data_IF_600339414030
#
_entry.id   IF_600339414030
#
_cell.length_a   1.000
_cell.length_b   1.000
_cell.length_c   1.000
_cell.angle_alpha   90.00
_cell.angle_beta   90.00
_cell.angle_gamma   90.00
#
_symmetry.space_group_name_H-M   'P 1'
#
loop_
_entity.id
_entity.type
_entity.pdbx_description
1 polymer ?
#
# COMPACT_ATOMS: atom_id res chain seq x y z
N UNK A 1 15.31 19.55 31.73
CA UNK A 1 14.90 18.07 30.91
C UNK A 1 13.86 18.13 30.39
N UNK A 2 13.84 18.20 28.68
CA UNK A 2 12.94 18.48 27.65
C UNK A 2 12.00 16.96 28.40
N UNK A 3 10.80 17.72 28.18
CA UNK A 3 9.35 16.58 28.77
C UNK A 3 9.33 15.59 27.42
N UNK A 4 9.58 14.41 27.28
CA UNK A 4 9.46 13.95 26.16
C UNK A 4 8.00 13.33 26.21
N UNK A 5 7.34 13.63 25.08
CA UNK A 5 5.54 13.45 24.82
C UNK A 5 5.74 12.54 23.96
N UNK A 6 4.20 11.85 23.57
CA UNK A 6 4.05 11.15 22.70
C UNK A 6 4.32 11.56 21.00
N UNK A 7 5.00 10.85 20.62
CA UNK A 7 4.76 10.82 18.55
C UNK A 7 2.94 10.76 18.12
N UNK A 8 2.99 12.07 17.94
CA UNK A 8 1.43 11.98 17.27
C UNK A 8 1.92 11.72 15.52
N UNK A 9 3.13 12.11 14.90
CA UNK A 9 3.60 11.46 13.55
C UNK A 9 3.48 9.64 13.75
N UNK A 10 4.10 9.35 14.43
CA UNK A 10 3.97 8.16 14.27
C UNK A 10 2.74 7.29 14.96
N UNK A 11 2.15 8.12 15.54
CA UNK A 11 0.53 7.52 15.62
C UNK A 11 -0.61 7.68 14.38
N UNK A 12 -0.59 8.92 13.54
CA UNK A 12 -1.08 8.94 12.69
C UNK A 12 -0.56 8.24 11.54
N UNK A 13 0.69 7.76 11.24
CA UNK A 13 1.26 7.07 10.66
C UNK A 13 0.90 5.28 10.92
N UNK A 14 0.89 5.25 11.96
CA UNK A 14 -0.23 3.76 12.54
C UNK A 14 -1.42 3.99 11.91
N UNK A 15 -2.04 4.97 12.23
CA UNK A 15 -3.46 5.12 12.05
C UNK A 15 -3.70 4.58 10.03
N UNK A 16 -3.06 4.85 9.27
CA UNK A 16 -3.20 5.01 8.14
C UNK A 16 -2.64 3.38 7.50
N UNK A 17 -2.03 2.60 8.19
CA UNK A 17 -1.11 1.22 8.10
C UNK A 17 -2.11 0.49 7.13
N UNK A 18 -3.29 0.33 8.18
CA UNK A 18 -4.63 -0.53 8.08
C UNK A 18 -4.66 -0.19 6.35
N UNK A 19 -5.58 1.32 6.12
CA UNK A 19 -6.16 1.57 5.20
C UNK A 19 -5.03 1.77 3.65
N UNK A 20 -3.87 1.59 4.19
CA UNK A 20 -3.24 1.31 3.03
C UNK A 20 -2.39 -0.12 2.63
N UNK A 21 -2.58 -0.89 3.76
CA UNK A 21 -3.17 -2.50 3.22
C UNK A 21 -4.41 -2.79 2.68
N UNK A 22 -5.35 -2.20 3.33
CA UNK A 22 -6.43 -2.32 2.63
C UNK A 22 -6.24 -2.09 0.64
N UNK A 23 -5.79 -0.83 0.60
CA UNK A 23 -5.77 -0.22 -0.86
C UNK A 23 -4.18 -1.15 -1.74
N UNK A 24 -3.32 -1.68 -1.15
CA UNK A 24 -2.59 -2.86 -1.76
C UNK A 24 -3.13 -4.01 -2.05
N UNK A 25 -3.89 -4.88 -1.04
CA UNK A 25 -4.82 -5.86 -1.32
C UNK A 25 -5.42 -5.55 -2.40
N UNK A 26 -6.39 -4.55 -2.40
CA UNK A 26 -7.32 -4.12 -3.75
C UNK A 26 -6.44 -3.81 -5.07
N UNK A 27 -5.65 -3.51 -5.11
CA UNK A 27 -4.62 -3.32 -6.41
C UNK A 27 -4.26 -4.95 -6.37
N UNK A 28 -3.80 -5.87 -6.01
CA UNK A 28 -3.53 -6.80 -6.31
C UNK A 28 -5.25 -8.08 -7.26
N UNK A 29 -5.91 -7.64 -6.78
CA UNK A 29 -7.88 -8.24 -6.57
C UNK A 29 -8.07 -7.32 -8.15
N UNK A 30 -7.77 -6.25 -8.56
CA UNK A 30 -8.57 -5.22 -9.30
C UNK A 30 -8.81 -6.31 -11.23
N UNK A 31 -7.34 -6.87 -11.21
CA UNK A 31 -7.51 -8.05 -12.48
C UNK A 31 -8.18 -9.36 -12.25
N UNK A 32 -8.75 -9.89 -11.00
CA UNK A 32 -8.47 -11.25 -11.05
C UNK A 32 -9.23 -11.63 -11.60
N UNK A 33 -10.61 -11.21 -11.58
CA UNK A 33 -11.64 -11.68 -12.63
C UNK A 33 -12.02 -11.60 -14.11
N UNK A 34 -11.26 -10.75 -14.67
CA UNK A 34 -11.00 -10.83 -16.01
C UNK A 34 -9.49 -12.20 -16.52
N UNK A 35 -8.56 -12.32 -15.63
CA UNK A 35 -7.78 -13.17 -15.63
C UNK A 35 -8.66 -14.41 -15.75
N UNK A 36 -9.28 -14.66 -14.41
CA UNK A 36 -10.03 -16.00 -14.53
C UNK A 36 -10.72 -16.19 -15.64
N UNK A 37 -11.69 -15.02 -16.18
CA UNK A 37 -12.35 -15.48 -16.94
C UNK A 37 -11.98 -15.55 -18.17
N UNK A 38 -10.51 -15.30 -19.12
CA UNK A 38 -9.77 -15.52 -19.63
C UNK A 38 -9.00 -17.28 -19.79
N UNK A 39 -8.53 -17.38 -18.35
CA UNK A 39 -8.22 -18.69 -18.46
C UNK A 39 -9.16 -19.77 -18.52
N UNK A 40 -10.60 -19.49 -18.14
CA UNK A 40 -11.82 -20.12 -18.43
C UNK A 40 -11.80 -20.39 -20.04
N UNK A 41 -11.12 -19.88 -20.49
CA UNK A 41 -11.89 -19.59 -22.23
C UNK A 41 -12.92 -19.10 -22.62
N UNK A 42 -13.26 -17.67 -21.93
CA UNK A 42 -14.50 -16.86 -22.05
C UNK A 42 -14.21 -16.06 -23.80
N UNK A 43 -12.85 -16.04 -23.59
CA UNK A 43 -12.48 -15.52 -25.12
C UNK A 43 -11.30 -16.19 -25.43
N UNK A 44 -11.12 -16.60 -26.84
CA UNK A 44 -10.27 -17.43 -27.44
C UNK A 44 -9.68 -16.61 -28.52
N UNK A 45 -8.49 -16.10 -28.91
CA UNK A 45 -8.05 -15.49 -30.06
C UNK A 45 -6.89 -15.52 -29.58
N UNK A 46 -6.21 -14.47 -30.51
CA UNK A 46 -4.20 -14.18 -30.91
C UNK A 46 -4.45 -12.69 -30.09
N UNK A 47 -5.77 -12.09 -30.22
CA UNK A 47 -6.01 -10.48 -29.09
C UNK A 47 -6.43 -11.38 -28.25
N UNK A 48 -7.09 -12.30 -27.85
CA UNK A 48 -7.59 -12.48 -25.96
C UNK A 48 -5.47 -12.84 -25.83
N UNK A 49 -4.70 -13.56 -26.44
CA UNK A 49 -3.46 -14.00 -25.94
C UNK A 49 -2.79 -12.56 -25.78
N UNK A 50 -2.64 -11.54 -26.78
CA UNK A 50 -2.31 -10.21 -26.42
C UNK A 50 -2.52 -9.61 -24.74
N UNK A 51 -3.97 -9.68 -24.92
CA UNK A 51 -5.07 -8.62 -23.90
C UNK A 51 -4.03 -9.57 -22.60
N UNK A 52 -4.28 -10.59 -22.65
CA UNK A 52 -4.13 -11.27 -21.63
C UNK A 52 -2.58 -11.14 -21.17
N UNK A 53 -1.94 -11.41 -22.25
CA UNK A 53 -0.09 -10.91 -21.71
C UNK A 53 -0.10 -9.48 -20.72
N UNK A 54 -0.95 -8.78 -21.28
CA UNK A 54 -0.59 -7.05 -21.11
C UNK A 54 -1.37 -7.31 -19.58
N UNK A 55 -2.34 -7.74 -19.35
CA UNK A 55 -3.63 -7.69 -17.86
C UNK A 55 -2.53 -7.90 -16.81
N UNK A 56 -1.69 -9.37 -17.42
CA UNK A 56 -1.20 -9.77 -16.01
C UNK A 56 0.02 -9.31 -16.11
N UNK A 57 0.69 -8.17 -17.25
CA UNK A 57 2.17 -7.19 -16.50
C UNK A 57 1.24 -6.24 -15.69
N UNK A 58 -0.19 -5.57 -15.99
CA UNK A 58 -0.82 -4.53 -15.22
C UNK A 58 -0.72 -4.95 -13.48
N UNK A 59 -1.49 -6.31 -13.59
CA UNK A 59 -1.80 -6.64 -11.98
C UNK A 59 -0.99 -6.76 -11.33
N UNK A 60 0.81 -7.25 -12.06
CA UNK A 60 2.41 -7.20 -11.26
C UNK A 60 2.52 -6.30 -11.65
N UNK A 61 2.65 -4.91 -11.65
CA UNK A 61 2.84 -3.50 -11.76
C UNK A 61 2.19 -3.03 -10.54
N UNK A 62 0.52 -3.38 -10.44
CA UNK A 62 -0.53 -2.59 -9.79
C UNK A 62 0.12 -3.24 -8.39
N UNK A 63 0.42 -4.34 -7.86
CA UNK A 63 0.42 -5.44 -6.84
C UNK A 63 1.50 -4.84 -6.40
N UNK A 64 2.79 -4.95 -6.88
CA UNK A 64 4.40 -4.49 -7.04
C UNK A 64 4.23 -2.99 -6.14
N UNK A 65 3.62 -1.77 -6.86
CA UNK A 65 3.09 -0.67 -6.44
C UNK A 65 2.53 -0.48 -5.29
N UNK A 66 1.47 -0.87 -4.77
CA UNK A 66 0.46 -1.10 -3.38
C UNK A 66 1.52 -2.01 -2.29
N UNK A 67 2.18 -2.71 -2.98
CA UNK A 67 2.91 -3.69 -1.84
C UNK A 67 4.43 -2.48 -1.41
N UNK A 68 5.04 -1.96 -2.04
CA UNK A 68 6.26 -0.89 -1.66
C UNK A 68 5.54 0.08 -0.76
N UNK A 69 4.11 0.62 -1.44
CA UNK A 69 3.49 1.88 -0.87
C UNK A 69 3.22 1.54 0.79
N UNK A 70 3.15 0.44 1.07
CA UNK A 70 2.67 -0.30 2.27
C UNK A 70 3.92 -0.56 2.68
N UNK A 71 4.65 -1.09 2.73
CA UNK A 71 6.47 -1.43 2.67
C UNK A 71 6.72 -0.21 3.08
N UNK A 72 6.90 1.12 2.79
CA UNK A 72 7.80 2.50 2.57
C UNK A 72 7.05 3.03 3.79
N UNK A 73 5.31 3.00 4.12
CA UNK A 73 4.64 3.91 5.13
C UNK A 73 4.97 2.85 6.54
N UNK A 74 5.23 1.53 6.34
CA UNK A 74 5.49 0.86 7.66
C UNK A 74 6.94 0.93 8.15
N UNK A 75 8.04 0.87 7.37
CA UNK A 75 9.43 1.46 7.59
C UNK A 75 9.22 2.42 7.89
N UNK A 76 8.01 3.70 7.64
CA UNK A 76 8.43 4.83 7.97
C UNK A 76 7.95 4.73 9.77
N UNK A 77 7.16 4.07 9.82
CA UNK A 77 6.59 4.17 11.34
C UNK A 77 7.34 3.51 12.15
N UNK A 78 8.13 2.40 11.57
CA UNK A 78 8.60 1.75 12.64
C UNK A 78 10.38 2.34 13.10
N UNK A 79 10.41 3.44 12.44
CA UNK A 79 12.11 3.88 12.40
C UNK A 79 11.14 5.47 12.98
N UNK A 80 10.40 5.69 13.39
CA UNK A 80 9.81 6.54 14.15
C UNK A 80 9.95 6.16 15.65
N UNK A 81 10.24 7.08 17.03
CA UNK A 81 10.25 6.93 17.98
C UNK A 81 9.30 6.64 18.60
N UNK A 82 8.73 5.81 19.55
CA UNK A 82 7.79 6.09 20.69
C UNK A 82 7.36 7.64 20.90
N UNK A 83 8.20 8.10 21.53
CA UNK A 83 8.43 9.70 22.00
C UNK A 83 9.71 10.45 21.46
N UNK A 84 9.04 11.72 21.71
CA UNK A 84 9.85 13.18 20.66
C UNK A 84 9.78 14.32 22.32
N UNK A 85 10.82 15.39 21.80
CA UNK A 85 10.47 16.13 23.02
C UNK A 85 9.60 17.32 22.65
N UNK A 86 9.01 17.30 23.80
CA UNK A 86 7.67 18.37 23.87
C UNK A 86 7.30 19.65 22.55
N UNK A 87 9.05 20.33 22.11
CA UNK A 87 9.30 20.98 21.32
C UNK A 87 9.65 20.25 19.63
N UNK A 88 9.81 19.29 19.47
CA UNK A 88 9.36 18.32 18.35
C UNK A 88 8.09 18.73 17.71
N UNK A 89 8.28 18.66 16.15
CA UNK A 89 7.04 19.07 15.38
C UNK A 89 6.63 18.16 15.38
N UNK A 90 7.42 16.55 15.82
CA UNK A 90 6.10 15.10 15.54
C UNK A 90 5.23 15.60 16.72
N UNK A 91 5.54 16.26 17.97
CA UNK A 91 4.47 16.52 18.83
C UNK A 91 3.43 16.92 18.75
N UNK A 92 3.72 17.77 17.84
CA UNK A 92 2.17 18.54 17.22
C UNK A 92 1.60 18.15 15.80
N UNK A 93 1.87 17.20 15.58
CA UNK A 93 1.40 16.59 14.16
C UNK A 93 -0.25 17.04 14.39
N UNK A 94 -0.60 17.71 13.51
CA UNK A 94 -2.36 17.95 13.20
C UNK A 94 -2.47 16.93 11.76
N UNK A 95 -2.14 16.43 11.02
CA UNK A 95 -2.33 15.94 9.48
C UNK A 95 -2.22 17.00 8.40
#
# INVERSE_FOLDING_TARGET
MSDEVDNLYKQALGDELPTLRGHASICSFAFFEAEDALEKEAWTSSTADTFSTALTGHHTTAGEAGSSAGTALETRHDNEPDKVPADDPRAHWAG
#
